data_IF_496134303299
#
_entry.id   IF_496134303299
#
_cell.length_a   1.000
_cell.length_b   1.000
_cell.length_c   1.000
_cell.angle_alpha   90.00
_cell.angle_beta   90.00
_cell.angle_gamma   90.00
#
_symmetry.space_group_name_H-M   'P 1'
#
loop_
_entity.id
_entity.type
_entity.pdbx_description
1 polymer ?
#
# COMPACT_ATOMS: atom_id res chain seq x y z
N UNK A 1 1.49 65.93 -46.51
CA UNK A 1 3.06 64.81 -46.71
C UNK A 1 2.38 63.62 -45.50
N UNK A 2 2.69 62.70 -46.43
CA UNK A 2 1.73 61.38 -45.90
C UNK A 2 3.11 60.84 -45.84
N UNK A 3 3.96 60.20 -45.31
CA UNK A 3 5.01 59.06 -44.43
C UNK A 3 4.46 58.24 -44.38
N UNK A 4 4.61 57.32 -45.55
CA UNK A 4 4.39 55.74 -45.58
C UNK A 4 6.11 54.92 -44.90
N UNK A 5 5.11 54.80 -43.63
CA UNK A 5 6.36 54.13 -43.19
C UNK A 5 6.64 52.20 -43.96
N UNK A 6 7.77 52.40 -43.85
CA UNK A 6 8.05 50.98 -44.76
C UNK A 6 7.97 49.82 -43.91
N UNK A 7 7.45 48.43 -44.38
CA UNK A 7 7.08 47.21 -43.14
C UNK A 7 8.11 46.68 -43.90
N UNK A 8 8.74 46.40 -42.54
CA UNK A 8 10.37 45.36 -42.72
C UNK A 8 10.03 44.33 -43.57
N UNK A 9 10.58 44.14 -45.18
CA UNK A 9 10.85 42.92 -45.49
C UNK A 9 11.36 42.15 -45.25
N UNK A 10 10.86 40.81 -44.61
CA UNK A 10 11.84 39.77 -44.17
C UNK A 10 12.40 39.08 -45.26
N UNK A 11 13.71 38.70 -45.16
CA UNK A 11 14.27 38.54 -46.50
C UNK A 11 14.01 36.70 -46.64
N UNK A 12 13.55 36.15 -47.75
CA UNK A 12 13.01 35.06 -47.67
C UNK A 12 14.45 33.93 -47.31
N UNK A 13 15.36 34.39 -46.72
CA UNK A 13 16.65 33.89 -45.89
C UNK A 13 16.77 33.53 -44.46
N UNK A 14 15.79 34.59 -43.88
CA UNK A 14 15.27 34.55 -42.83
C UNK A 14 14.17 33.93 -42.40
N UNK A 15 13.29 33.68 -43.51
CA UNK A 15 12.12 32.96 -43.26
C UNK A 15 12.64 31.43 -43.04
N UNK A 16 13.31 30.75 -44.06
CA UNK A 16 14.31 29.85 -44.09
C UNK A 16 14.92 29.32 -42.71
N UNK A 17 15.25 29.87 -41.81
CA UNK A 17 16.03 30.00 -40.56
C UNK A 17 15.10 29.49 -39.39
N UNK A 18 14.21 30.49 -39.52
CA UNK A 18 13.44 30.61 -38.55
C UNK A 18 12.71 28.72 -38.81
N UNK A 19 12.13 28.59 -40.19
CA UNK A 19 11.27 27.21 -40.41
C UNK A 19 12.60 26.06 -40.07
N UNK A 20 13.66 26.03 -40.39
CA UNK A 20 14.65 24.92 -40.27
C UNK A 20 14.89 24.82 -38.43
N UNK A 21 15.17 26.16 -37.63
CA UNK A 21 14.40 26.22 -36.16
C UNK A 21 13.65 25.59 -35.45
N UNK A 22 12.29 26.16 -36.20
CA UNK A 22 10.83 25.38 -35.46
C UNK A 22 11.21 23.93 -35.86
N UNK A 23 11.33 23.44 -36.79
CA UNK A 23 11.35 21.79 -36.91
C UNK A 23 12.44 21.01 -36.11
N UNK A 24 13.60 21.75 -35.59
CA UNK A 24 14.53 21.27 -34.99
C UNK A 24 13.89 21.29 -33.28
N UNK A 25 13.31 22.61 -32.91
CA UNK A 25 12.65 22.33 -31.86
C UNK A 25 11.24 20.96 -31.74
N UNK A 26 10.43 21.41 -32.61
CA UNK A 26 9.29 20.37 -32.65
C UNK A 26 9.98 19.01 -32.42
N UNK A 27 11.29 18.56 -33.12
CA UNK A 27 12.19 16.98 -33.35
C UNK A 27 12.36 16.92 -32.03
N UNK A 28 13.07 17.96 -31.04
CA UNK A 28 13.48 17.85 -29.51
C UNK A 28 12.60 18.07 -28.52
N UNK A 29 11.51 18.51 -28.98
CA UNK A 29 9.97 18.98 -27.91
C UNK A 29 9.55 17.30 -27.84
N UNK A 30 9.38 16.84 -28.96
CA UNK A 30 8.63 15.40 -29.29
C UNK A 30 9.80 14.71 -28.65
N UNK A 31 11.07 14.08 -28.85
CA UNK A 31 11.74 13.48 -27.97
C UNK A 31 11.96 14.01 -26.45
N UNK A 32 12.21 15.05 -26.10
CA UNK A 32 11.91 15.12 -24.23
C UNK A 32 10.36 14.87 -23.79
N UNK A 33 9.17 14.90 -24.66
CA UNK A 33 7.90 14.62 -24.02
C UNK A 33 8.06 12.97 -24.41
N UNK A 34 8.43 11.99 -25.29
CA UNK A 34 8.57 10.90 -25.25
C UNK A 34 9.46 10.06 -24.04
N UNK A 35 10.56 10.77 -23.93
CA UNK A 35 11.47 10.52 -22.36
C UNK A 35 10.56 10.96 -21.19
N UNK A 36 10.32 11.96 -20.80
CA UNK A 36 9.35 12.29 -19.72
C UNK A 36 8.08 11.71 -19.49
N UNK A 37 7.51 11.23 -20.80
CA UNK A 37 6.36 10.19 -20.63
C UNK A 37 7.12 9.17 -20.11
N UNK A 38 7.88 8.33 -20.90
CA UNK A 38 8.39 7.26 -20.49
C UNK A 38 8.78 6.75 -18.61
N UNK A 39 9.63 7.84 -17.93
CA UNK A 39 10.19 8.39 -16.77
C UNK A 39 8.84 8.32 -15.58
N UNK A 40 7.94 9.06 -16.42
CA UNK A 40 6.73 9.47 -15.23
C UNK A 40 5.88 7.67 -15.45
N UNK A 41 5.86 7.09 -16.38
CA UNK A 41 4.80 5.66 -16.30
C UNK A 41 5.46 4.86 -15.73
N UNK A 42 6.97 4.45 -15.73
CA UNK A 42 8.34 4.09 -14.87
C UNK A 42 7.96 4.04 -14.10
N UNK A 43 8.09 5.55 -13.16
CA UNK A 43 7.93 5.52 -11.80
C UNK A 43 6.91 5.63 -11.43
N UNK A 44 6.13 5.83 -12.38
CA UNK A 44 4.20 6.16 -11.33
C UNK A 44 4.81 7.79 -10.78
N UNK A 45 4.99 9.03 -11.39
CA UNK A 45 5.31 10.01 -10.82
C UNK A 45 4.93 11.40 -11.89
N UNK A 46 4.51 12.37 -11.59
CA UNK A 46 4.17 13.25 -12.26
C UNK A 46 5.21 13.66 -12.55
N UNK A 47 5.57 14.10 -13.86
CA UNK A 47 6.41 14.64 -14.05
C UNK A 47 6.28 16.03 -15.39
N UNK A 48 6.62 17.29 -14.82
CA UNK A 48 6.39 18.97 -15.49
C UNK A 48 7.35 18.61 -16.62
N UNK A 49 7.12 18.91 -17.91
CA UNK A 49 8.26 19.56 -18.98
C UNK A 49 7.98 20.77 -19.10
N UNK A 50 8.99 21.64 -19.62
CA UNK A 50 8.95 23.12 -19.66
C UNK A 50 10.08 22.83 -20.28
N UNK A 51 9.57 23.81 -21.93
CA UNK A 51 10.31 24.16 -23.30
C UNK A 51 10.50 25.20 -23.37
N UNK A 52 11.54 25.97 -24.32
CA UNK A 52 11.03 27.45 -24.48
C UNK A 52 11.88 27.16 -26.35
N UNK A 53 10.22 28.17 -26.76
CA UNK A 53 10.59 27.94 -28.01
C UNK A 53 11.29 29.21 -28.72
N UNK A 54 11.92 29.38 -29.89
CA UNK A 54 12.98 30.29 -30.54
C UNK A 54 12.19 31.19 -30.57
N UNK A 55 10.92 31.78 -30.29
CA UNK A 55 9.98 32.70 -30.10
C UNK A 55 9.81 33.03 -28.65
N UNK A 56 11.14 32.91 -27.96
CA UNK A 56 11.03 33.61 -26.36
C UNK A 56 9.59 32.33 -25.41
N UNK A 57 8.41 32.24 -26.00
CA UNK A 57 7.35 31.29 -25.88
C UNK A 57 8.25 30.25 -25.02
N UNK A 58 7.28 29.96 -23.47
CA UNK A 58 7.11 28.75 -22.77
C UNK A 58 6.07 27.11 -23.16
N UNK A 59 6.51 26.11 -23.39
CA UNK A 59 5.26 25.55 -23.24
C UNK A 59 5.29 24.28 -22.62
N UNK A 60 4.52 24.06 -21.71
CA UNK A 60 4.43 23.77 -20.45
C UNK A 60 3.71 22.33 -20.29
N UNK A 61 4.37 20.95 -20.25
CA UNK A 61 3.64 20.10 -20.39
C UNK A 61 3.37 18.93 -18.75
N UNK A 62 2.43 19.02 -18.50
CA UNK A 62 2.40 17.84 -17.36
C UNK A 62 2.28 16.50 -17.63
N UNK A 63 2.76 15.34 -17.26
CA UNK A 63 2.75 14.08 -17.18
C UNK A 63 2.59 13.18 -16.14
N UNK A 64 1.27 12.56 -15.61
CA UNK A 64 0.71 12.11 -14.57
C UNK A 64 1.13 10.35 -14.89
N UNK A 65 2.20 10.20 -14.09
CA UNK A 65 2.47 9.24 -14.20
C UNK A 65 1.36 8.43 -13.29
N UNK A 66 0.87 7.15 -13.73
CA UNK A 66 0.43 6.01 -13.08
C UNK A 66 1.30 4.91 -12.60
N UNK A 67 1.53 4.42 -11.74
CA UNK A 67 2.39 3.33 -11.21
C UNK A 67 1.55 2.28 -11.87
N UNK A 68 2.40 1.26 -12.68
CA UNK A 68 2.49 0.14 -13.46
C UNK A 68 1.41 -0.76 -12.64
N UNK A 69 1.73 -1.20 -11.04
CA UNK A 69 0.89 -1.69 -10.34
C UNK A 69 -0.66 -1.23 -10.30
N UNK A 70 -0.90 0.27 -10.35
CA UNK A 70 -2.06 1.19 -10.36
C UNK A 70 -2.88 0.47 -11.08
N UNK A 71 -2.06 0.99 -12.64
CA UNK A 71 -2.64 0.48 -13.85
C UNK A 71 -3.32 -0.89 -13.88
N UNK A 72 -2.27 -1.80 -13.18
CA UNK A 72 -2.68 -2.95 -13.46
C UNK A 72 -3.88 -3.32 -12.38
N UNK A 73 -4.00 -3.39 -11.16
CA UNK A 73 -4.99 -2.81 -10.47
C UNK A 73 -6.37 -2.26 -10.85
N UNK A 74 -6.57 -0.95 -11.81
CA UNK A 74 -7.39 -0.71 -12.23
C UNK A 74 -7.71 -2.04 -13.67
N UNK A 75 -7.69 -2.19 -14.10
CA UNK A 75 -7.37 -3.28 -15.61
C UNK A 75 -8.24 -4.79 -15.25
N UNK A 76 -7.48 -5.04 -13.52
CA UNK A 76 -8.21 -6.11 -13.16
C UNK A 76 -9.41 -5.63 -12.70
N UNK A 77 -9.70 -4.39 -12.15
CA UNK A 77 -10.80 -4.20 -11.84
C UNK A 77 -11.90 -3.94 -12.60
N UNK A 78 -11.62 -3.97 -14.04
CA UNK A 78 -12.31 -3.36 -14.31
C UNK A 78 -12.98 -4.39 -15.44
N UNK A 79 -11.90 -6.01 -15.47
CA UNK A 79 -12.23 -6.76 -16.29
C UNK A 79 -13.20 -7.73 -15.24
N UNK A 80 -13.15 -7.88 -14.11
CA UNK A 80 -13.61 -8.18 -12.73
C UNK A 80 -15.27 -7.95 -12.66
N UNK A 81 -15.36 -6.49 -13.11
CA UNK A 81 -16.15 -5.64 -12.88
C UNK A 81 -17.35 -5.98 -14.15
N UNK A 82 -16.71 -6.04 -15.37
CA UNK A 82 -17.23 -6.87 -16.77
C UNK A 82 -17.93 -8.06 -16.17
N UNK A 83 -17.05 -9.28 -15.44
CA UNK A 83 -17.89 -10.00 -15.41
C UNK A 83 -18.82 -10.39 -14.08
N UNK A 84 -18.52 -9.74 -13.34
CA UNK A 84 -19.34 -9.65 -12.46
C UNK A 84 -20.98 -8.79 -13.23
N UNK A 85 -21.06 -8.00 -14.00
CA UNK A 85 -22.37 -7.58 -14.49
C UNK A 85 -22.70 -8.46 -15.50
N UNK A 86 -21.84 -9.61 -16.02
CA UNK A 86 -22.41 -10.41 -17.14
C UNK A 86 -22.60 -11.37 -16.17
N UNK A 87 -23.01 -12.30 -14.88
CA UNK A 87 -23.27 -13.08 -14.25
C UNK A 87 -24.82 -12.58 -13.92
N UNK A 88 -25.21 -13.71 -13.91
CA UNK A 88 -26.73 -13.27 -13.39
C UNK A 88 -26.84 -13.57 -11.87
N UNK A 89 -28.31 -13.34 -11.15
CA UNK A 89 -28.33 -13.36 -9.91
C UNK A 89 -28.04 -14.63 -9.17
N UNK A 90 -28.61 -15.79 -9.95
CA UNK A 90 -28.40 -17.28 -9.68
C UNK A 90 -26.79 -17.66 -9.24
N UNK A 91 -25.81 -17.59 -10.21
CA UNK A 91 -24.53 -17.56 -10.25
C UNK A 91 -24.01 -16.75 -8.74
N UNK A 92 -24.37 -15.12 -9.12
CA UNK A 92 -23.97 -14.08 -7.79
C UNK A 92 -24.01 -15.28 -6.26
N UNK A 93 -25.24 -15.38 -6.35
CA UNK A 93 -25.58 -16.04 -5.02
C UNK A 93 -25.11 -17.29 -4.79
N UNK A 94 -24.72 -18.29 -5.77
CA UNK A 94 -24.22 -19.10 -5.86
C UNK A 94 -22.20 -19.28 -5.06
N UNK A 95 -21.99 -17.83 -5.62
CA UNK A 95 -20.43 -17.57 -5.91
C UNK A 95 -20.09 -16.84 -4.19
N UNK A 96 -21.36 -16.26 -3.80
CA UNK A 96 -21.79 -15.29 -2.48
C UNK A 96 -21.50 -16.67 -1.23
N UNK A 97 -22.48 -17.53 -1.65
CA UNK A 97 -22.36 -19.24 -0.25
C UNK A 97 -20.75 -19.44 -0.32
N UNK A 98 -20.39 -19.79 -1.56
CA UNK A 98 -18.97 -20.66 -1.71
C UNK A 98 -18.26 -19.69 -1.11
N UNK A 99 -18.12 -18.32 -0.73
CA UNK A 99 -17.28 -17.36 -0.24
C UNK A 99 -17.41 -17.52 1.54
N UNK A 100 -18.71 -17.60 1.53
CA UNK A 100 -19.11 -17.90 3.08
C UNK A 100 -18.71 -19.03 3.96
N UNK A 101 -18.71 -19.76 3.00
CA UNK A 101 -18.74 -21.37 3.10
C UNK A 101 -16.28 -21.56 3.78
N UNK A 102 -15.50 -20.94 2.85
CA UNK A 102 -14.09 -20.66 2.12
C UNK A 102 -14.38 -19.93 4.09
N UNK A 103 -14.92 -18.56 4.18
CA UNK A 103 -14.55 -17.87 5.35
C UNK A 103 -14.51 -18.04 6.57
N UNK A 104 -15.66 -19.03 6.48
CA UNK A 104 -16.06 -20.35 8.12
C UNK A 104 -14.78 -21.47 8.07
N UNK A 105 -14.70 -21.93 6.69
CA UNK A 105 -13.43 -22.33 6.89
C UNK A 105 -12.06 -21.70 7.51
N UNK A 106 -11.36 -21.04 7.10
CA UNK A 106 -10.74 -20.26 7.48
C UNK A 106 -10.16 -19.75 8.91
N UNK A 107 -11.80 -19.30 9.28
CA UNK A 107 -12.01 -18.60 10.89
C UNK A 107 -11.76 -19.82 11.49
N UNK A 108 -11.93 -21.07 11.33
CA UNK A 108 -11.94 -22.09 12.24
C UNK A 108 -10.80 -22.58 12.45
N UNK A 109 -9.88 -22.83 11.23
CA UNK A 109 -8.72 -23.26 11.31
C UNK A 109 -7.58 -21.86 12.16
N UNK A 110 -7.86 -20.69 12.19
CA UNK A 110 -7.72 -19.63 12.99
C UNK A 110 -7.88 -19.74 14.14
N UNK A 111 -9.13 -20.25 14.51
CA UNK A 111 -8.98 -20.62 16.08
C UNK A 111 -9.22 -21.91 16.73
N UNK A 112 -8.67 -22.97 15.74
CA UNK A 112 -7.89 -24.01 16.37
C UNK A 112 -6.27 -23.59 16.13
N UNK A 113 -5.98 -22.76 15.68
CA UNK A 113 -4.26 -22.45 15.48
C UNK A 113 -4.32 -21.67 17.03
N UNK A 114 -4.87 -20.39 17.46
CA UNK A 114 -4.97 -20.06 18.46
C UNK A 114 -4.68 -20.84 19.62
N UNK A 115 -6.09 -21.85 19.74
CA UNK A 115 -6.58 -22.50 20.77
C UNK A 115 -5.00 -23.61 21.59
N UNK A 116 -4.30 -23.95 19.99
CA UNK A 116 -3.01 -24.85 20.05
C UNK A 116 -1.98 -23.99 20.66
N UNK A 117 -2.07 -22.70 19.99
CA UNK A 117 -0.99 -21.89 20.81
C UNK A 117 -1.30 -21.50 21.91
N UNK A 118 -2.35 -21.68 22.66
CA UNK A 118 -2.55 -20.97 23.89
C UNK A 118 -2.36 -22.49 25.00
N UNK A 119 -2.96 -23.39 24.34
CA UNK A 119 -2.50 -24.94 25.09
C UNK A 119 -0.70 -25.29 25.19
N UNK A 120 -0.37 -24.52 24.40
CA UNK A 120 1.21 -25.21 24.41
C UNK A 120 1.94 -23.79 24.73
N UNK A 121 1.32 -22.85 25.63
CA UNK A 121 2.29 -21.83 26.32
C UNK A 121 1.54 -22.47 27.44
N UNK A 122 0.68 -22.73 28.06
CA UNK A 122 0.51 -23.23 29.35
C UNK A 122 0.57 -24.74 29.88
N UNK A 123 1.33 -25.42 28.69
CA UNK A 123 2.00 -26.71 29.16
C UNK A 123 3.33 -26.72 29.10
N UNK A 124 4.05 -25.06 28.30
CA UNK A 124 5.22 -24.68 28.83
C UNK A 124 5.14 -24.08 30.60
N UNK A 125 4.29 -23.98 30.42
CA UNK A 125 3.77 -22.89 32.22
C UNK A 125 3.53 -23.99 33.30
N UNK A 126 3.18 -25.06 33.18
CA UNK A 126 3.02 -26.33 34.26
C UNK A 126 4.32 -27.12 34.54
N UNK A 127 4.92 -27.48 33.13
CA UNK A 127 5.99 -27.85 33.52
C UNK A 127 7.63 -27.56 33.92
N UNK A 128 6.87 -25.86 33.96
CA UNK A 128 8.26 -25.30 35.08
C UNK A 128 7.72 -24.74 36.34
N UNK A 129 6.23 -25.13 36.68
CA UNK A 129 6.24 -25.34 38.05
C UNK A 129 6.44 -26.59 38.47
N UNK A 130 6.26 -27.93 38.26
CA UNK A 130 6.59 -28.84 38.23
C UNK A 130 7.59 -29.58 39.01
N UNK A 131 8.58 -28.73 37.71
CA UNK A 131 10.16 -29.36 38.93
C UNK A 131 10.26 -28.25 39.94
N UNK A 132 9.92 -26.94 39.92
CA UNK A 132 10.11 -26.26 41.44
C UNK A 132 9.53 -27.00 42.44
N UNK A 133 8.11 -27.89 42.72
CA UNK A 133 7.62 -27.81 43.49
C UNK A 133 8.28 -30.15 43.71
N UNK A 134 8.78 -30.14 43.07
CA UNK A 134 9.60 -31.38 43.49
C UNK A 134 10.91 -31.57 44.50
N UNK A 135 11.53 -30.69 44.48
CA UNK A 135 12.76 -30.09 44.84
C UNK A 135 12.99 -29.63 46.47
N UNK A 136 11.63 -29.50 46.94
CA UNK A 136 10.90 -28.57 47.90
C UNK A 136 10.92 -29.63 49.26
N UNK A 137 10.76 -30.74 49.00
CA UNK A 137 10.71 -32.05 49.40
C UNK A 137 11.78 -32.88 50.59
N UNK A 138 12.60 -33.01 49.91
CA UNK A 138 13.97 -33.36 50.39
C UNK A 138 15.02 -32.35 51.51
N UNK A 139 14.48 -31.18 52.32
CA UNK A 139 15.16 -30.67 53.05
C UNK A 139 14.47 -30.32 53.92
N UNK A 140 13.48 -31.05 55.19
CA UNK A 140 12.94 -30.82 56.49
C UNK A 140 13.25 -31.98 57.09
N UNK A 141 14.78 -32.04 57.26
CA UNK A 141 15.00 -33.42 58.43
C UNK A 141 15.83 -32.30 59.46
N UNK A 142 15.21 -31.76 60.75
CA UNK A 142 15.77 -30.96 61.71
C UNK A 142 15.95 -29.55 61.41
N UNK A 143 15.36 -28.97 62.09
CA UNK A 143 15.80 -27.62 63.08
C UNK A 143 14.53 -26.98 63.87
N UNK A 144 14.65 -27.27 65.40
CA UNK A 144 14.02 -26.64 66.38
C UNK A 144 14.24 -25.42 66.30
N UNK A 145 12.47 -24.58 66.56
CA UNK A 145 12.92 -23.04 66.95
C UNK A 145 11.69 -22.57 66.41
N UNK A 146 10.74 -22.33 67.78
CA UNK A 146 9.68 -21.50 68.37
C UNK A 146 8.99 -20.80 67.24
N UNK A 147 8.09 -20.36 67.46
CA UNK A 147 6.89 -18.68 67.54
C UNK A 147 5.80 -18.86 66.48
N UNK A 148 4.99 -18.97 65.84
CA UNK A 148 4.40 -18.42 66.53
C UNK A 148 2.85 -18.21 65.75
N UNK A 149 1.61 -18.49 65.70
CA UNK A 149 0.34 -17.89 64.82
C UNK A 149 -0.18 -16.98 64.79
N UNK A 150 -0.66 -16.95 63.72
CA UNK A 150 -2.53 -16.33 63.54
C UNK A 150 -2.63 -15.56 62.27
N UNK A 151 -2.96 -15.73 61.29
CA UNK A 151 -4.39 -15.63 61.10
C UNK A 151 -5.25 -14.35 61.22
N UNK A 152 -5.73 -13.45 60.58
CA UNK A 152 -7.11 -13.87 59.93
C UNK A 152 -7.16 -12.59 58.72
N UNK A 153 -7.58 -12.30 57.98
CA UNK A 153 -9.98 -12.43 58.16
C UNK A 153 -9.35 -11.40 56.24
N UNK A 154 -10.30 -12.13 55.43
CA UNK A 154 -11.40 -12.00 55.07
C UNK A 154 -11.81 -10.60 54.57
N UNK A 155 -11.91 -10.51 52.87
CA UNK A 155 -13.16 -10.25 52.54
C UNK A 155 -13.20 -9.59 50.85
N UNK A 156 -14.05 -10.50 50.39
CA UNK A 156 -15.05 -10.07 49.03
C UNK A 156 -14.97 -8.63 48.62
N UNK A 157 -14.62 -8.40 47.83
CA UNK A 157 -15.58 -7.61 47.07
C UNK A 157 -15.39 -7.52 45.81
N UNK A 158 -16.62 -7.62 45.48
CA UNK A 158 -17.50 -8.02 43.89
C UNK A 158 -17.60 -6.17 43.77
N UNK A 159 -17.47 -5.51 42.36
CA UNK A 159 -17.97 -4.39 42.28
C UNK A 159 -17.80 -4.71 40.54
N UNK A 160 -19.69 -4.68 40.51
CA UNK A 160 -20.21 -4.04 39.02
C UNK A 160 -20.57 -2.75 39.26
N UNK A 161 -20.12 -1.91 38.49
CA UNK A 161 -20.67 -0.83 37.72
C UNK A 161 -20.73 -0.96 36.29
#
# INVERSE_FOLDING_TARGET
MAAAGAAPVVTGQQQQQQQVEAALFASKHAELLSEARAVAREHGVTVRTVAFRPDGTAVVHELIGVAREERLRGMIGRAVARDVSAMCPRELAAHQRRLHALRAVVLRELQAKKETAVAAKDDAGAKTKTKTALEQRETDGASAGAAGNAAESNKSRRTDY
#
